data_IF_299795451566
#
_entry.id   IF_299795451566
#
_cell.length_a   1.000
_cell.length_b   1.000
_cell.length_c   1.000
_cell.angle_alpha   90.00
_cell.angle_beta   90.00
_cell.angle_gamma   90.00
#
_symmetry.space_group_name_H-M   'P 1'
#
loop_
_entity.id
_entity.type
_entity.pdbx_description
1 polymer ?
#
# COMPACT_ATOMS: atom_id res chain seq x y z
N UNK A 1 15.50 7.67 -13.26
CA UNK A 1 14.83 8.52 -12.05
C UNK A 1 14.69 7.81 -11.07
N UNK A 2 14.42 8.28 -9.80
CA UNK A 2 14.08 7.58 -8.95
C UNK A 2 12.87 8.15 -8.10
N UNK A 3 12.45 6.94 -7.92
CA UNK A 3 10.66 7.16 -7.56
C UNK A 3 10.88 8.09 -6.50
N UNK A 4 9.56 8.60 -6.16
CA UNK A 4 8.82 9.43 -5.14
C UNK A 4 8.49 8.60 -4.10
N UNK A 5 7.67 7.76 -4.22
CA UNK A 5 7.41 6.57 -3.26
C UNK A 5 7.39 5.23 -4.26
N UNK A 6 7.85 4.23 -3.08
CA UNK A 6 8.44 3.31 -3.53
C UNK A 6 7.43 1.93 -2.46
N UNK A 7 6.80 1.11 -2.79
CA UNK A 7 5.88 0.27 -1.72
C UNK A 7 6.46 -0.90 -2.32
N UNK A 8 6.76 -2.39 -1.11
CA UNK A 8 6.71 -3.87 -2.17
C UNK A 8 6.31 -4.31 -0.94
N UNK A 9 5.17 -5.37 -1.81
CA UNK A 9 4.40 -6.28 -1.28
C UNK A 9 4.04 -5.97 0.47
N UNK A 10 3.50 -4.38 1.11
CA UNK A 10 3.08 -3.98 1.96
C UNK A 10 1.64 -4.70 2.20
N UNK A 11 1.46 -4.75 3.45
CA UNK A 11 0.50 -5.76 4.25
C UNK A 11 0.16 -5.30 5.56
N UNK A 12 -1.10 -4.65 5.95
CA UNK A 12 -1.76 -4.09 6.87
C UNK A 12 -2.57 -4.69 7.78
N UNK A 13 -2.69 -5.39 8.61
CA UNK A 13 -3.25 -5.96 9.62
C UNK A 13 -3.57 -5.57 10.97
N UNK A 14 -4.86 -5.57 11.38
CA UNK A 14 -5.63 -4.89 12.78
C UNK A 14 -6.02 -6.34 13.44
N UNK A 15 -5.88 -6.31 14.80
CA UNK A 15 -6.64 -7.24 15.68
C UNK A 15 -5.72 -8.30 15.63
N UNK A 16 -6.24 -9.38 16.31
CA UNK A 16 -5.54 -9.97 16.63
C UNK A 16 -6.58 -11.91 16.78
N UNK A 17 -6.14 -12.99 16.73
CA UNK A 17 -6.92 -14.32 16.47
C UNK A 17 -8.07 -14.27 15.48
N UNK A 18 -9.17 -14.23 16.17
CA UNK A 18 -10.51 -14.63 15.40
C UNK A 18 -10.91 -13.00 14.95
N UNK A 19 -10.78 -11.88 15.89
CA UNK A 19 -10.90 -10.65 15.46
C UNK A 19 -9.62 -10.07 14.07
N UNK A 20 -8.89 -10.91 13.58
CA UNK A 20 -8.21 -10.49 12.73
C UNK A 20 -8.81 -9.62 11.35
N UNK A 21 -8.40 -8.38 10.62
CA UNK A 21 -8.48 -8.09 9.38
C UNK A 21 -7.79 -7.61 8.96
N UNK A 22 -7.07 -7.66 7.77
CA UNK A 22 -6.63 -7.65 6.67
C UNK A 22 -6.71 -6.12 5.81
N UNK A 23 -6.35 -5.29 6.38
CA UNK A 23 -6.67 -3.79 6.09
C UNK A 23 -5.98 -3.53 4.46
N UNK A 24 -4.94 -3.69 4.32
CA UNK A 24 -3.73 -4.00 3.53
C UNK A 24 -3.74 -4.91 2.84
N UNK A 25 -4.02 -5.69 1.44
CA UNK A 25 -3.60 -7.19 1.74
C UNK A 25 -2.27 -7.21 0.30
N UNK A 26 -0.93 -7.28 0.70
CA UNK A 26 0.53 -7.64 -0.26
C UNK A 26 0.15 -6.71 -1.41
N UNK A 27 0.33 -5.42 -1.67
CA UNK A 27 0.32 -4.49 -2.45
C UNK A 27 1.33 -3.93 -2.69
N UNK A 28 1.40 -3.14 -3.79
CA UNK A 28 3.36 -2.68 -4.61
C UNK A 28 2.89 -1.75 -5.39
N UNK A 29 3.08 -0.49 -4.77
CA UNK A 29 3.11 1.32 -5.41
C UNK A 29 4.24 1.58 -5.60
N UNK A 30 4.70 2.21 -7.01
CA UNK A 30 5.48 3.17 -7.01
C UNK A 30 5.01 4.11 -7.80
N UNK A 31 5.34 5.31 -7.36
CA UNK A 31 5.23 6.93 -7.81
C UNK A 31 6.02 7.46 -8.44
N UNK A 32 6.36 7.97 -9.78
CA UNK A 32 6.79 8.61 -10.17
C UNK A 32 7.16 10.21 -10.50
N UNK A 33 8.38 10.57 -10.08
CA UNK A 33 7.98 12.55 -10.04
C UNK A 33 7.43 13.22 -11.20
N UNK A 34 6.16 13.73 -10.62
CA UNK A 34 5.46 14.39 -11.53
C UNK A 34 4.29 13.71 -11.96
N UNK A 35 3.99 12.34 -11.30
CA UNK A 35 2.63 11.65 -11.70
C UNK A 35 1.86 12.16 -10.26
N UNK A 36 0.73 12.38 -11.57
CA UNK A 36 -0.73 12.53 -10.43
C UNK A 36 -1.66 11.20 -9.90
N UNK A 37 -1.55 11.00 -9.06
CA UNK A 37 -2.18 9.49 -8.72
C UNK A 37 -3.35 9.88 -7.78
N UNK A 38 -4.11 9.83 -7.65
CA UNK A 38 -5.69 9.11 -7.17
C UNK A 38 -5.59 7.82 -6.23
N UNK A 39 -6.19 7.78 -5.22
CA UNK A 39 -6.34 6.23 -4.84
C UNK A 39 -8.03 6.22 -3.98
N UNK A 40 -8.90 5.25 -5.32
CA UNK A 40 -10.34 5.39 -5.10
C UNK A 40 -10.67 4.57 -4.51
N UNK A 41 -11.44 4.51 -3.00
CA UNK A 41 -12.34 3.51 -2.54
C UNK A 41 -13.36 3.69 -1.51
#
# INVERSE_FOLDING_TARGET
MTAVVEMHDITKVYGQGEAEVRAVDGISLTVEPGEYVAIMG
#
